data_IF_320540285500
#
_entry.id   IF_320540285500
#
_cell.length_a   1.000
_cell.length_b   1.000
_cell.length_c   1.000
_cell.angle_alpha   90.00
_cell.angle_beta   90.00
_cell.angle_gamma   90.00
#
_symmetry.space_group_name_H-M   'P 1'
#
loop_
_entity.id
_entity.type
_entity.pdbx_description
1 polymer ?
#
# COMPACT_ATOMS: atom_id res chain seq x y z
N UNK A 1 -4.58 -1.41 14.27
CA UNK A 1 -6.20 -1.09 13.80
C UNK A 1 -6.99 -1.52 12.75
N UNK A 2 -5.63 -1.55 11.64
CA UNK A 2 -6.29 -2.35 10.21
C UNK A 2 -5.45 -3.34 10.08
N UNK A 3 -4.69 -3.72 10.61
CA UNK A 3 -3.65 -4.94 10.50
C UNK A 3 -3.50 -5.37 9.07
N UNK A 4 -3.45 -4.37 7.73
CA UNK A 4 -3.39 -4.44 6.56
C UNK A 4 -1.53 -5.28 5.80
N UNK A 5 -0.60 -4.76 6.98
CA UNK A 5 0.48 -6.07 6.84
C UNK A 5 0.05 -7.29 6.58
N UNK A 6 1.14 -7.83 5.54
CA UNK A 6 1.13 -9.16 4.90
C UNK A 6 1.65 -10.00 6.27
N UNK A 7 0.78 -11.07 7.42
CA UNK A 7 1.36 -11.57 8.39
C UNK A 7 2.09 -12.81 8.06
N UNK A 8 2.18 -13.14 6.76
CA UNK A 8 3.39 -14.11 6.20
C UNK A 8 4.40 -13.80 5.54
N UNK A 9 4.45 -12.57 4.71
CA UNK A 9 5.35 -11.72 4.40
C UNK A 9 5.39 -10.00 5.18
N UNK A 10 5.74 -9.68 6.14
CA UNK A 10 5.72 -8.32 6.46
C UNK A 10 6.46 -7.00 5.64
N UNK A 11 6.77 -6.93 4.52
CA UNK A 11 7.29 -6.53 3.59
C UNK A 11 6.16 -5.90 2.55
N UNK A 12 4.95 -6.92 2.39
CA UNK A 12 3.98 -6.69 1.69
C UNK A 12 2.48 -5.85 2.63
N UNK A 13 2.35 -4.48 1.92
CA UNK A 13 0.89 -4.30 2.25
C UNK A 13 -0.28 -4.20 1.37
N UNK A 14 -1.20 -4.81 2.34
CA UNK A 14 -2.59 -5.74 1.79
C UNK A 14 -3.56 -4.24 1.90
N UNK A 15 -3.70 -3.39 0.58
CA UNK A 15 -4.36 -2.30 0.71
C UNK A 15 -5.86 -2.57 0.58
N UNK A 16 -6.61 -1.63 1.58
CA UNK A 16 -8.00 -1.51 2.06
C UNK A 16 -8.80 -1.11 0.73
N UNK A 17 -9.74 -0.35 0.57
CA UNK A 17 -10.75 0.37 -0.44
C UNK A 17 -10.19 1.91 -0.37
N UNK A 18 -9.52 2.12 0.63
CA UNK A 18 -8.71 4.10 0.93
C UNK A 18 -7.55 3.90 0.06
N UNK A 19 -6.77 2.58 0.90
CA UNK A 19 -5.62 2.74 0.59
C UNK A 19 -5.34 1.95 -1.35
N UNK A 20 -6.19 1.15 -1.56
CA UNK A 20 -5.86 1.46 -3.16
C UNK A 20 -6.52 2.34 -3.71
N UNK A 21 -6.89 3.41 -3.47
CA UNK A 21 -7.02 4.41 -4.03
C UNK A 21 -5.93 5.82 -4.26
N UNK A 22 -5.31 5.38 -3.59
CA UNK A 22 -3.63 5.82 -2.87
C UNK A 22 -2.57 4.67 -3.98
N UNK A 23 -2.53 3.80 -4.00
CA UNK A 23 -1.98 3.24 -4.90
C UNK A 23 -2.09 2.27 -6.06
N UNK A 24 -2.78 3.46 -7.01
CA UNK A 24 -3.20 2.98 -8.09
C UNK A 24 -4.10 2.39 -8.35
N UNK A 25 -5.26 1.04 -7.56
CA UNK A 25 -6.15 0.52 -7.04
C UNK A 25 -4.69 -0.69 -6.66
N UNK A 26 -3.75 -0.97 -6.90
CA UNK A 26 -3.34 -2.08 -6.38
C UNK A 26 -3.61 -2.56 -4.91
N UNK A 27 -4.01 -3.95 -5.20
CA UNK A 27 -4.35 -4.70 -3.60
C UNK A 27 -3.02 -4.81 -2.85
N UNK A 28 -2.12 -5.40 -3.60
CA UNK A 28 -1.05 -5.73 -2.80
C UNK A 28 -0.02 -4.82 -2.81
N UNK A 29 1.01 -3.69 -2.13
CA UNK A 29 2.02 -3.66 -2.60
C UNK A 29 3.33 -3.43 -1.64
N UNK A 30 4.66 -3.24 -2.08
CA UNK A 30 5.63 -3.49 -1.27
C UNK A 30 6.55 -1.89 -1.23
N UNK A 31 7.23 -1.91 0.27
CA UNK A 31 7.88 -0.86 0.21
C UNK A 31 8.41 -0.14 -0.27
N UNK A 32 9.36 -0.37 -1.66
CA UNK A 32 9.96 0.15 -2.81
C UNK A 32 8.89 0.85 -3.95
N UNK A 33 7.67 0.03 -3.88
CA UNK A 33 6.10 0.51 -4.67
C UNK A 33 5.75 1.68 -3.96
N UNK A 34 5.43 1.32 -2.43
CA UNK A 34 4.65 2.36 -2.01
C UNK A 34 5.39 3.70 -1.79
N UNK A 35 6.38 3.93 -1.79
CA UNK A 35 7.59 5.65 -1.54
C UNK A 35 6.77 5.93 -3.51
N UNK A 36 7.10 5.49 -4.19
CA UNK A 36 6.58 6.27 -5.53
C UNK A 36 5.22 6.23 -5.68
N UNK A 37 4.32 5.15 -5.18
CA UNK A 37 3.16 5.85 -4.96
C UNK A 37 2.31 6.98 -4.56
N UNK A 38 2.75 6.74 -3.11
CA UNK A 38 2.58 8.26 -2.52
C UNK A 38 3.43 8.97 -2.53
N UNK A 39 4.23 8.99 -3.04
CA UNK A 39 5.07 10.41 -3.58
C UNK A 39 3.59 11.08 -4.91
N UNK A 40 3.00 10.32 -5.79
CA UNK A 40 2.25 11.04 -6.68
C UNK A 40 0.98 11.81 -5.84
N UNK A 41 0.72 11.75 -4.64
CA UNK A 41 -0.14 12.26 -3.90
C UNK A 41 0.38 13.14 -2.71
N UNK A 42 1.56 13.75 -2.68
CA UNK A 42 2.28 14.58 -1.82
C UNK A 42 2.41 16.25 -2.63
N UNK A 43 1.26 16.16 -3.52
CA UNK A 43 1.58 17.85 -3.80
C UNK A 43 1.21 18.66 -3.12
#
# INVERSE_FOLDING_TARGET
KNDLQDPANRRNINADDNLKKVFDGKATVNMFEMTKLVSKHLS
#
